data_IF_869145497524
#
_entry.id   IF_869145497524
#
_cell.length_a   1.000
_cell.length_b   1.000
_cell.length_c   1.000
_cell.angle_alpha   90.00
_cell.angle_beta   90.00
_cell.angle_gamma   90.00
#
_symmetry.space_group_name_H-M   'P 1'
#
loop_
_entity.id
_entity.type
_entity.pdbx_description
1 polymer ?
#
# COMPACT_ATOMS: atom_id res chain seq x y z
N UNK A 1 6.02 -30.91 8.51
CA UNK A 1 6.05 -30.53 7.27
C UNK A 1 4.67 -29.31 8.06
N UNK A 2 5.19 -28.03 6.63
CA UNK A 2 4.51 -26.68 7.08
C UNK A 2 3.42 -27.47 5.80
N UNK A 3 2.29 -26.85 6.15
CA UNK A 3 1.28 -26.77 4.83
C UNK A 3 1.38 -25.73 4.20
N UNK A 4 1.70 -26.30 3.08
CA UNK A 4 1.81 -25.32 1.73
C UNK A 4 0.52 -24.74 0.90
N UNK A 5 -0.03 -23.44 1.51
CA UNK A 5 -0.91 -23.19 0.88
C UNK A 5 -0.62 -22.66 -0.87
N UNK A 6 -1.90 -23.28 -1.77
CA UNK A 6 -2.18 -23.26 -2.74
C UNK A 6 -3.07 -22.50 -3.11
N UNK A 7 -2.58 -21.01 -4.47
CA UNK A 7 -3.49 -20.35 -4.75
C UNK A 7 -4.93 -20.61 -5.52
N UNK A 8 -5.81 -20.32 -5.66
CA UNK A 8 -7.15 -20.99 -5.82
C UNK A 8 -7.80 -19.67 -6.26
N UNK A 9 -7.81 -19.46 -7.59
CA UNK A 9 -8.46 -18.00 -7.99
C UNK A 9 -10.46 -18.11 -7.22
N UNK A 10 -11.15 -18.69 -6.99
CA UNK A 10 -12.38 -19.06 -7.46
C UNK A 10 -12.31 -18.91 -5.48
N UNK A 11 -11.10 -18.71 -4.61
CA UNK A 11 -11.21 -19.06 -3.34
C UNK A 11 -11.50 -17.72 -2.58
N UNK A 12 -10.13 -17.19 -3.27
CA UNK A 12 -8.96 -16.09 -3.28
C UNK A 12 -9.31 -14.98 -3.20
N UNK A 13 -10.12 -14.72 -4.78
CA UNK A 13 -10.31 -13.45 -5.29
C UNK A 13 -11.42 -12.82 -4.97
N UNK A 14 -12.01 -12.28 -4.57
CA UNK A 14 -13.09 -11.77 -4.03
C UNK A 14 -13.98 -10.30 -5.15
N UNK A 15 -12.68 -10.17 -6.07
CA UNK A 15 -13.57 -9.00 -6.28
C UNK A 15 -14.25 -9.56 -7.69
N UNK A 16 -15.72 -9.22 -8.02
CA UNK A 16 -16.58 -9.83 -8.55
C UNK A 16 -17.16 -9.28 -9.88
N UNK A 17 -16.75 -7.53 -9.56
CA UNK A 17 -17.09 -6.63 -11.06
C UNK A 17 -15.95 -5.56 -10.39
N UNK A 18 -15.31 -5.20 -11.66
CA UNK A 18 -14.61 -3.64 -11.86
C UNK A 18 -14.80 -2.65 -10.71
N UNK A 19 -14.21 -2.24 -10.51
CA UNK A 19 -13.91 -0.64 -9.69
C UNK A 19 -13.98 0.72 -11.10
N UNK A 20 -14.94 1.40 -10.78
CA UNK A 20 -14.87 2.37 -11.41
C UNK A 20 -13.54 3.05 -11.25
N UNK A 21 -13.21 3.65 -12.29
CA UNK A 21 -12.11 4.10 -12.63
C UNK A 21 -11.90 5.56 -12.92
N UNK A 22 -10.63 6.21 -12.57
CA UNK A 22 -10.32 7.22 -13.18
C UNK A 22 -9.54 7.75 -14.15
N UNK A 23 -10.02 8.69 -14.79
CA UNK A 23 -8.70 8.36 -16.54
C UNK A 23 -8.06 9.60 -16.06
N UNK A 24 -6.73 9.70 -16.76
CA UNK A 24 -6.06 10.78 -16.88
C UNK A 24 -6.47 12.24 -17.11
N UNK A 25 -7.76 12.24 -18.27
CA UNK A 25 -8.16 13.15 -18.10
C UNK A 25 -8.66 13.79 -17.07
N UNK A 26 -9.76 12.99 -16.04
CA UNK A 26 -10.12 13.64 -15.24
C UNK A 26 -9.63 14.35 -14.17
N UNK A 27 -8.54 13.54 -14.19
CA UNK A 27 -6.68 14.70 -13.25
C UNK A 27 -6.59 15.85 -14.45
N UNK A 28 -6.85 15.82 -15.43
CA UNK A 28 -6.44 17.52 -16.07
C UNK A 28 -4.98 16.94 -16.50
N UNK A 29 -4.83 15.51 -16.60
CA UNK A 29 -3.16 15.44 -18.02
C UNK A 29 -3.77 14.79 -19.31
N UNK A 30 -2.90 15.19 -19.98
CA UNK A 30 -3.03 14.96 -21.38
C UNK A 30 -3.26 13.15 -21.60
N UNK A 31 -4.08 12.75 -22.53
CA UNK A 31 -4.60 10.90 -22.74
C UNK A 31 -2.80 10.21 -22.91
N UNK A 32 -2.36 10.99 -23.06
CA UNK A 32 -0.94 10.60 -23.98
C UNK A 32 0.63 10.74 -22.84
N UNK A 33 -0.18 11.03 -21.31
CA UNK A 33 0.76 11.17 -20.45
C UNK A 33 1.37 9.95 -19.74
N UNK A 34 0.78 9.08 -19.97
CA UNK A 34 0.93 7.76 -19.59
C UNK A 34 1.30 6.30 -20.49
N UNK A 35 0.91 5.16 -19.99
CA UNK A 35 1.19 3.86 -20.71
C UNK A 35 -0.52 3.16 -21.13
N UNK A 36 -1.46 4.00 -20.51
CA UNK A 36 -3.06 4.23 -20.23
C UNK A 36 -3.57 5.39 -19.91
N UNK A 37 -5.12 4.87 -20.53
CA UNK A 37 -5.62 6.09 -20.12
C UNK A 37 -6.17 6.42 -18.86
N UNK A 38 -6.09 4.95 -17.87
CA UNK A 38 -6.53 4.96 -16.86
C UNK A 38 -5.23 5.32 -15.52
N UNK A 39 -5.87 6.49 -14.97
CA UNK A 39 -4.87 6.95 -14.27
C UNK A 39 -4.98 6.53 -12.78
N UNK A 40 -6.13 6.10 -12.05
CA UNK A 40 -6.26 4.97 -11.48
C UNK A 40 -7.83 4.19 -10.80
N UNK A 41 -7.46 3.06 -10.00
CA UNK A 41 -8.74 3.06 -9.55
C UNK A 41 -9.34 3.38 -8.10
N UNK A 42 -10.47 3.40 -8.24
CA UNK A 42 -11.46 3.43 -6.53
C UNK A 42 -11.04 2.18 -5.67
N UNK A 43 -10.87 1.81 -4.42
CA UNK A 43 -10.35 1.15 -3.88
C UNK A 43 -11.66 -0.29 -4.19
N UNK A 44 -11.34 -1.78 -4.49
CA UNK A 44 -11.87 -2.53 -4.52
C UNK A 44 -11.40 -3.83 -3.54
N UNK A 45 -12.45 -4.65 -3.17
CA UNK A 45 -11.75 -6.17 -2.82
C UNK A 45 -11.20 -6.98 -3.97
N UNK A 46 -9.81 -6.97 -3.74
CA UNK A 46 -8.96 -7.99 -4.60
C UNK A 46 -9.01 -9.55 -3.71
N UNK A 47 -8.19 -9.31 -2.80
CA UNK A 47 -8.62 -11.30 -2.13
C UNK A 47 -9.57 -11.07 -0.80
N UNK A 48 -9.72 -12.40 -0.65
CA UNK A 48 -10.65 -12.53 0.29
C UNK A 48 -9.79 -12.38 1.65
N UNK A 49 -10.72 -12.57 3.11
CA UNK A 49 -10.22 -12.13 4.13
C UNK A 49 -8.67 -13.54 4.24
N UNK A 50 -9.33 -14.79 3.67
CA UNK A 50 -8.85 -16.02 3.86
C UNK A 50 -7.34 -16.03 3.49
N UNK A 51 -7.15 -14.75 2.08
CA UNK A 51 -5.84 -14.88 1.54
C UNK A 51 -5.10 -14.19 1.93
N UNK A 52 -5.76 -13.25 1.96
CA UNK A 52 -4.93 -11.98 3.01
C UNK A 52 -4.57 -12.31 4.69
N UNK A 53 -4.84 -13.54 5.82
CA UNK A 53 -3.90 -14.05 6.23
C UNK A 53 -3.42 -15.05 6.35
N UNK A 54 -3.17 -15.71 4.99
CA UNK A 54 -1.97 -16.87 4.15
C UNK A 54 -1.05 -15.66 4.04
N UNK A 55 -1.22 -14.72 3.34
CA UNK A 55 -0.06 -13.88 2.52
C UNK A 55 0.58 -13.04 4.01
N UNK A 56 -0.13 -13.24 5.05
CA UNK A 56 0.49 -12.51 6.15
C UNK A 56 1.37 -13.19 6.69
N UNK A 57 0.82 -14.43 7.22
CA UNK A 57 1.84 -15.65 7.36
C UNK A 57 2.99 -15.91 7.20
N UNK A 58 3.02 -15.65 5.51
CA UNK A 58 4.15 -15.95 4.75
C UNK A 58 5.74 -14.74 5.29
N UNK A 59 4.84 -13.69 5.28
CA UNK A 59 5.56 -12.45 5.95
C UNK A 59 6.12 -12.43 7.49
N UNK A 60 5.56 -12.96 7.93
CA UNK A 60 6.17 -13.62 9.80
C UNK A 60 6.70 -14.27 9.87
N UNK A 61 7.27 -14.72 9.22
CA UNK A 61 8.71 -15.78 9.00
C UNK A 61 9.78 -14.99 9.28
N UNK A 62 10.44 -15.41 10.03
CA UNK A 62 11.75 -14.48 10.99
C UNK A 62 12.38 -14.62 9.73
N UNK A 63 13.18 -15.49 8.89
CA UNK A 63 13.73 -15.81 7.81
C UNK A 63 13.41 -14.17 6.95
N UNK A 64 12.28 -14.22 6.88
CA UNK A 64 12.18 -13.15 5.51
C UNK A 64 12.68 -11.59 6.40
N UNK A 65 11.90 -11.32 7.76
CA UNK A 65 12.51 -9.88 8.43
C UNK A 65 13.95 -10.26 8.31
N UNK A 66 14.62 -11.12 8.91
CA UNK A 66 16.21 -10.62 9.00
C UNK A 66 16.96 -10.31 7.39
N UNK A 67 16.21 -11.30 6.62
CA UNK A 67 16.83 -11.30 5.74
C UNK A 67 16.71 -10.00 4.20
N UNK A 68 15.34 -10.07 4.33
CA UNK A 68 14.83 -9.18 3.25
C UNK A 68 14.07 -7.67 3.64
N UNK A 69 14.67 -7.51 4.81
CA UNK A 69 14.06 -6.19 5.53
C UNK A 69 15.05 -4.77 5.27
N UNK A 70 14.48 -3.89 4.71
CA UNK A 70 15.31 -2.44 3.84
C UNK A 70 14.36 -1.44 4.81
N UNK A 71 15.01 -0.30 4.97
CA UNK A 71 14.91 0.94 5.75
C UNK A 71 15.33 2.14 4.67
N UNK A 72 14.76 3.24 4.10
CA UNK A 72 14.80 4.26 3.41
C UNK A 72 14.54 5.52 4.03
N UNK A 73 15.01 6.78 3.61
CA UNK A 73 14.73 8.06 3.80
C UNK A 73 13.31 8.58 3.73
N UNK A 74 12.42 7.24 3.20
CA UNK A 74 11.08 7.98 2.39
C UNK A 74 10.25 6.37 2.93
N UNK A 75 10.95 5.61 3.60
CA UNK A 75 10.07 4.17 4.65
C UNK A 75 10.98 3.42 5.21
N UNK A 76 10.32 3.99 6.90
CA UNK A 76 10.96 3.26 7.86
C UNK A 76 11.80 1.73 8.43
N UNK A 77 10.65 0.76 7.49
CA UNK A 77 10.79 -0.29 7.40
C UNK A 77 9.68 -0.76 6.47
N UNK A 78 10.70 -1.68 5.41
CA UNK A 78 10.01 -2.62 4.19
C UNK A 78 10.69 -3.75 4.24
N UNK A 79 9.59 -4.74 3.65
CA UNK A 79 10.38 -6.12 2.83
C UNK A 79 10.11 -6.34 1.27
N UNK A 80 11.04 -6.57 0.64
CA UNK A 80 11.08 -6.86 -0.47
C UNK A 80 12.13 -7.89 -1.11
N UNK A 81 11.98 -8.51 -1.89
CA UNK A 81 12.36 -9.36 -3.03
C UNK A 81 12.15 -10.94 -2.52
N UNK A 82 11.40 -11.00 -1.33
CA UNK A 82 11.26 -12.02 -0.48
C UNK A 82 9.99 -13.38 -1.12
N UNK A 83 9.66 -12.77 -1.98
CA UNK A 83 7.80 -13.69 -2.60
C UNK A 83 8.34 -14.86 -3.31
N UNK A 84 9.37 -14.84 -4.52
CA UNK A 84 9.60 -15.94 -4.95
C UNK A 84 9.79 -17.31 -3.98
N UNK A 85 10.93 -17.19 -3.33
CA UNK A 85 11.21 -17.85 -3.21
C UNK A 85 10.82 -18.33 -1.64
N UNK A 86 10.25 -17.28 -0.71
CA UNK A 86 9.41 -17.49 0.84
C UNK A 86 8.17 -17.65 1.02
N UNK A 87 7.38 -16.92 0.02
CA UNK A 87 5.77 -16.56 0.05
C UNK A 87 5.04 -17.26 -1.25
N UNK A 88 5.08 -18.80 -1.22
CA UNK A 88 4.57 -19.07 -2.96
C UNK A 88 3.72 -18.90 -3.08
N UNK A 89 2.64 -19.16 -2.19
CA UNK A 89 0.95 -18.52 -2.01
C UNK A 89 1.10 -16.97 -2.59
N UNK A 90 1.41 -15.88 -2.02
CA UNK A 90 1.37 -14.39 -2.17
C UNK A 90 2.51 -14.64 -4.22
N UNK A 91 3.41 -15.18 -4.35
CA UNK A 91 3.78 -15.47 -5.61
C UNK A 91 3.32 -15.63 -6.57
N UNK A 92 2.63 -17.09 -6.10
CA UNK A 92 1.22 -17.47 -7.21
C UNK A 92 0.14 -16.79 -7.41
N UNK A 93 -0.51 -15.65 -6.16
CA UNK A 93 -1.25 -15.36 -6.47
C UNK A 93 -1.21 -13.84 -7.17
N UNK A 94 -0.11 -13.35 -7.49
CA UNK A 94 0.04 -12.09 -8.16
C UNK A 94 0.90 -12.45 -9.88
N UNK A 95 1.38 -13.85 -9.74
CA UNK A 95 1.01 -14.06 -11.20
C UNK A 95 0.09 -14.73 -11.88
N UNK A 96 -0.93 -15.20 -11.02
CA UNK A 96 -1.96 -15.97 -11.57
C UNK A 96 -2.75 -15.65 -12.58
N UNK A 97 -3.13 -16.38 -13.88
CA UNK A 97 -3.37 -15.72 -15.06
C UNK A 97 -5.33 -14.81 -14.16
N UNK A 98 -5.79 -15.14 -13.75
CA UNK A 98 -7.08 -14.51 -13.19
C UNK A 98 -7.04 -13.46 -12.55
N UNK A 99 -5.99 -13.15 -11.77
CA UNK A 99 -5.34 -12.00 -11.15
C UNK A 99 -4.89 -11.08 -12.45
N UNK A 100 -3.90 -11.44 -13.00
CA UNK A 100 -3.59 -10.32 -14.13
C UNK A 100 -5.06 -10.06 -14.80
N UNK A 101 -5.61 -11.06 -15.60
CA UNK A 101 -6.26 -10.58 -16.05
C UNK A 101 -7.50 -9.75 -15.57
N UNK A 102 -7.55 -9.69 -14.47
CA UNK A 102 -8.15 -8.52 -12.93
C UNK A 102 -7.92 -7.39 -13.34
N UNK A 103 -6.31 -7.31 -13.20
CA UNK A 103 -5.46 -6.48 -13.19
C UNK A 103 -5.44 -5.83 -14.51
N UNK A 104 -5.38 -6.08 -15.28
CA UNK A 104 -5.09 -5.69 -17.00
C UNK A 104 -6.52 -5.26 -17.11
N UNK A 105 -7.59 -5.98 -16.72
CA UNK A 105 -9.12 -4.98 -17.33
C UNK A 105 -9.18 -3.73 -16.48
N UNK A 106 -9.10 -3.82 -15.20
CA UNK A 106 -8.87 -2.57 -14.41
C UNK A 106 -7.80 -1.36 -14.90
N UNK A 107 -6.58 -1.65 -15.54
CA UNK A 107 -5.69 -0.91 -16.45
C UNK A 107 -6.02 -0.24 -17.48
N UNK A 108 -7.35 -1.26 -18.27
CA UNK A 108 -7.35 -0.65 -19.84
C UNK A 108 -6.24 -1.47 -20.50
N UNK A 109 -5.41 -1.81 -19.95
CA UNK A 109 -3.95 -2.39 -21.04
C UNK A 109 -3.90 -3.57 -20.60
N UNK A 110 -3.00 -4.74 -21.21
CA UNK A 110 -2.51 -5.95 -20.09
C UNK A 110 -1.01 -5.63 -20.10
N UNK A 111 -1.41 -6.17 -18.31
CA UNK A 111 -0.30 -5.90 -17.34
C UNK A 111 0.33 -7.40 -16.75
N UNK A 112 1.67 -7.30 -16.36
CA UNK A 112 2.53 -8.31 -16.03
C UNK A 112 3.62 -7.72 -14.83
N UNK A 113 4.06 -8.49 -14.15
CA UNK A 113 4.38 -8.04 -12.75
C UNK A 113 5.83 -7.66 -13.04
N UNK A 114 6.50 -6.39 -12.69
CA UNK A 114 8.09 -5.94 -13.61
C UNK A 114 8.89 -6.76 -12.85
N UNK A 115 8.89 -7.29 -12.73
CA UNK A 115 9.99 -8.25 -11.81
C UNK A 115 9.54 -8.78 -10.64
N UNK A 116 10.42 -10.27 -10.48
CA UNK A 116 10.10 -10.97 -9.08
C UNK A 116 10.25 -10.54 -7.96
N UNK A 117 11.04 -9.36 -8.12
CA UNK A 117 11.74 -8.69 -6.95
C UNK A 117 10.96 -7.48 -6.27
N UNK A 118 9.73 -7.11 -7.43
CA UNK A 118 8.49 -6.02 -6.91
C UNK A 118 7.52 -6.86 -6.76
N UNK A 119 7.25 -8.07 -6.25
CA UNK A 119 6.00 -9.13 -6.38
C UNK A 119 5.95 -8.63 -4.68
N UNK A 120 4.67 -8.34 -3.89
CA UNK A 120 4.53 -8.15 -3.18
C UNK A 120 5.39 -7.63 -1.09
N UNK A 121 5.90 -6.04 -2.28
CA UNK A 121 6.60 -5.23 -1.61
C UNK A 121 6.07 -5.15 -0.42
N UNK A 122 6.05 -5.58 0.96
CA UNK A 122 5.45 -5.07 2.38
C UNK A 122 6.22 -3.54 2.48
N UNK A 123 5.21 -2.62 2.72
CA UNK A 123 5.50 -1.67 4.12
C UNK A 123 4.61 -1.58 5.86
N UNK A 124 5.78 -2.08 6.32
CA UNK A 124 5.66 -1.75 7.33
C UNK A 124 5.67 -0.28 8.45
N UNK A 125 4.40 -0.23 8.84
CA UNK A 125 4.48 0.95 9.62
C UNK A 125 3.48 0.82 11.32
N UNK A 126 4.52 1.05 12.63
CA UNK A 126 3.65 0.94 14.05
C UNK A 126 3.03 1.82 14.24
N UNK A 127 2.15 2.10 14.89
CA UNK A 127 1.45 3.80 15.75
C UNK A 127 2.05 3.68 17.42
N UNK A 128 3.37 3.68 17.08
CA UNK A 128 3.77 3.82 18.28
C UNK A 128 3.29 4.81 19.12
N UNK A 129 2.10 5.43 19.16
CA UNK A 129 1.30 6.30 20.33
C UNK A 129 0.34 5.85 20.87
N UNK A 130 0.30 4.65 20.79
CA UNK A 130 -1.33 3.78 21.68
C UNK A 130 -0.67 2.86 22.66
N UNK A 131 0.73 2.90 22.57
CA UNK A 131 1.28 1.91 23.54
C UNK A 131 1.19 2.73 25.03
N UNK A 132 1.56 3.97 25.48
CA UNK A 132 1.85 4.62 26.53
C UNK A 132 0.88 5.41 27.44
N UNK A 133 -0.63 5.09 27.47
CA UNK A 133 -1.56 5.75 28.31
C UNK A 133 -2.29 4.31 29.07
N UNK A 134 -0.88 3.91 30.11
CA UNK A 134 -0.92 2.96 30.91
C UNK A 134 -0.52 1.99 31.84
N UNK A 135 0.95 2.70 31.75
CA UNK A 135 1.35 2.79 33.61
C UNK A 135 2.70 4.09 33.90
N UNK A 136 2.61 4.03 35.09
CA UNK A 136 3.40 5.00 35.30
C UNK A 136 4.53 5.41 36.51
N UNK A 137 5.49 6.20 36.28
CA UNK A 137 6.46 6.33 37.54
C UNK A 137 8.36 5.44 36.77
N UNK A 138 8.72 6.97 36.75
CA UNK A 138 10.06 6.57 36.55
C UNK A 138 11.46 7.21 35.61
N UNK A 139 11.64 8.34 36.52
CA UNK A 139 13.01 9.42 35.84
C UNK A 139 13.79 9.55 34.90
N UNK A 140 13.76 10.53 34.78
CA UNK A 140 15.19 11.21 34.06
C UNK A 140 15.72 10.94 32.62
N UNK A 141 15.96 11.59 31.77
CA UNK A 141 17.43 12.50 31.75
C UNK A 141 17.26 13.03 30.17
N UNK A 142 17.62 14.41 30.08
CA UNK A 142 17.91 15.19 29.14
C UNK A 142 17.53 16.56 28.66
N UNK A 143 17.49 17.26 29.09
CA UNK A 143 17.98 19.04 29.22
C UNK A 143 17.51 19.72 27.43
N UNK A 144 17.12 20.88 27.46
CA UNK A 144 16.57 22.02 27.58
C UNK A 144 16.52 23.14 25.97
N UNK A 145 15.40 23.55 26.07
CA UNK A 145 14.84 24.85 26.66
C UNK A 145 13.79 25.48 25.59
N UNK A 146 13.04 26.15 26.46
CA UNK A 146 12.71 27.78 26.00
C UNK A 146 10.64 27.49 25.85
N UNK A 147 10.40 28.54 26.75
CA UNK A 147 8.87 28.77 27.25
C UNK A 147 8.40 29.68 26.47
N UNK A 148 6.91 29.56 26.41
CA UNK A 148 5.83 29.89 26.77
C UNK A 148 4.30 29.20 26.40
N UNK A 149 3.81 29.16 27.34
CA UNK A 149 2.36 28.94 27.10
C UNK A 149 1.50 30.23 26.68
N UNK A 150 0.57 29.25 25.37
CA UNK A 150 -0.73 30.17 25.02
C UNK A 150 -1.90 28.52 25.18
N UNK A 151 -3.18 28.72 26.10
CA UNK A 151 -4.04 27.63 25.19
C UNK A 151 -4.31 27.92 24.00
N UNK A 152 -4.49 26.36 23.28
CA UNK A 152 -4.47 26.18 22.06
C UNK A 152 -4.67 24.64 21.66
N UNK A 153 -6.17 24.50 21.41
CA UNK A 153 -6.34 22.51 20.54
C UNK A 153 -5.21 22.00 19.74
N UNK A 154 -4.75 20.85 21.08
CA UNK A 154 -3.16 20.17 20.11
C UNK A 154 -3.28 19.44 19.28
N UNK A 155 -3.96 20.10 18.00
CA UNK A 155 -3.78 19.70 17.09
C UNK A 155 -1.90 19.63 16.80
N UNK A 156 -1.27 18.26 16.74
CA UNK A 156 0.10 17.88 17.17
C UNK A 156 0.01 18.62 14.98
N UNK A 157 1.45 18.85 14.87
CA UNK A 157 1.44 19.02 13.32
C UNK A 157 2.28 17.95 12.94
N UNK A 158 2.56 16.96 13.74
CA UNK A 158 3.54 15.61 13.36
C UNK A 158 1.99 15.12 12.79
N UNK A 159 1.21 15.14 12.82
CA UNK A 159 -0.22 13.80 13.12
C UNK A 159 -0.90 13.92 11.54
N UNK A 160 -0.59 15.30 10.94
CA UNK A 160 -0.48 15.30 9.26
C UNK A 160 0.45 14.75 8.43
N UNK A 161 1.71 14.68 8.92
CA UNK A 161 2.75 14.46 8.02
C UNK A 161 2.37 12.88 7.24
N UNK A 162 2.67 12.75 6.37
CA UNK A 162 2.69 11.71 5.17
C UNK A 162 3.59 10.34 5.94
N UNK A 163 3.42 9.09 5.62
CA UNK A 163 3.91 8.06 5.59
C UNK A 163 5.03 8.30 4.57
N UNK A 164 5.01 8.51 4.06
CA UNK A 164 5.22 8.32 2.09
C UNK A 164 5.09 9.66 1.87
N UNK A 165 6.08 11.06 1.38
CA UNK A 165 5.80 11.90 0.96
C UNK A 165 4.88 12.32 -0.68
N UNK A 166 4.82 13.14 -1.28
CA UNK A 166 4.39 13.09 -2.93
C UNK A 166 5.94 12.99 -3.56
N UNK A 167 5.60 11.86 -4.41
CA UNK A 167 6.07 11.30 -5.40
C UNK A 167 5.97 10.53 -6.55
N UNK A 168 6.06 9.95 -7.79
CA UNK A 168 6.31 9.50 -8.76
C UNK A 168 6.67 7.75 -8.38
N UNK A 169 6.21 6.85 -8.33
CA UNK A 169 6.81 5.96 -8.30
C UNK A 169 7.89 5.37 -10.07
N UNK A 170 8.68 4.60 -9.54
CA UNK A 170 9.86 4.02 -10.53
C UNK A 170 8.50 3.28 -11.68
N UNK A 171 7.89 2.56 -11.10
CA UNK A 171 7.25 1.75 -12.35
C UNK A 171 6.12 2.49 -13.10
N UNK A 172 5.33 1.46 -14.74
CA UNK A 172 4.54 2.06 -14.90
C UNK A 172 3.03 2.24 -14.09
N UNK A 173 3.06 0.94 -13.21
CA UNK A 173 1.64 0.97 -12.93
C UNK A 173 2.05 -0.32 -11.40
N UNK A 174 1.44 0.52 -10.11
CA UNK A 174 1.22 -0.15 -8.86
C UNK A 174 -0.01 -0.47 -8.46
N UNK A 175 -0.38 -2.13 -8.05
CA UNK A 175 -1.58 -2.16 -6.88
C UNK A 175 -0.99 -2.57 -5.62
N UNK A 176 -1.10 -1.45 -5.17
CA UNK A 176 -1.30 -1.41 -3.26
C UNK A 176 -2.46 -1.59 -2.83
N UNK A 177 -2.51 -3.31 -2.18
CA UNK A 177 -2.85 -3.98 -1.10
C UNK A 177 -3.23 -3.92 0.54
N UNK A 178 -4.19 -3.25 1.10
CA UNK A 178 -4.46 -3.46 2.22
C UNK A 178 -4.37 -4.76 3.16
N UNK A 179 -3.40 -5.16 3.86
CA UNK A 179 -3.04 -6.40 4.64
C UNK A 179 -3.46 -6.22 6.08
N UNK A 180 -3.52 -4.86 6.77
CA UNK A 180 -3.85 -4.56 7.92
C UNK A 180 -5.15 -4.90 8.31
N UNK A 181 -6.28 -4.99 9.33
CA UNK A 181 -7.67 -4.79 9.86
C UNK A 181 -7.58 -3.30 10.15
N UNK A 182 -8.69 -2.66 9.29
CA UNK A 182 -8.77 -1.33 9.49
C UNK A 182 -9.77 -0.77 10.41
N UNK A 183 -10.14 -1.64 11.32
CA UNK A 183 -11.59 -1.25 12.29
C UNK A 183 -10.36 -0.52 13.23
N UNK A 184 -11.44 1.17 13.45
CA UNK A 184 -10.90 2.21 13.78
C UNK A 184 -9.90 3.13 13.41
N UNK A 185 -9.27 2.26 12.18
CA UNK A 185 -8.12 3.53 11.59
C UNK A 185 -8.87 4.85 10.71
N UNK A 186 -8.53 5.81 11.38
CA UNK A 186 -8.59 7.03 10.50
C UNK A 186 -8.20 7.32 10.09
N UNK A 187 -8.14 7.75 8.81
CA UNK A 187 -6.55 8.25 7.86
C UNK A 187 -5.88 7.29 6.96
N UNK A 188 -4.82 7.51 6.80
CA UNK A 188 -3.94 6.03 5.87
C UNK A 188 -4.32 6.28 4.48
N UNK A 189 -5.08 7.20 3.88
CA UNK A 189 -5.77 7.04 2.45
C UNK A 189 -4.49 7.30 1.45
N UNK A 190 -4.25 6.61 0.10
CA UNK A 190 -3.38 7.23 -0.47
C UNK A 190 -4.35 8.70 -1.80
N UNK A 191 -3.90 9.39 -1.64
CA UNK A 191 -3.97 10.35 -1.95
C UNK A 191 -3.46 11.08 -3.35
N UNK A 192 -4.08 11.69 -4.25
CA UNK A 192 -3.33 11.74 -5.52
C UNK A 192 -3.28 13.40 -6.07
N UNK A 193 -2.36 14.10 -7.03
CA UNK A 193 -2.67 15.28 -6.93
C UNK A 193 -2.46 15.15 -8.53
N UNK A 194 -3.81 16.45 -8.75
CA UNK A 194 -4.48 16.30 -9.95
C UNK A 194 -3.23 17.65 -10.85
N UNK A 195 -3.46 17.79 -12.36
CA UNK A 195 -2.38 18.92 -12.91
C UNK A 195 -2.61 20.11 -12.31
N UNK A 196 -4.12 20.33 -12.19
CA UNK A 196 -3.85 21.72 -11.64
C UNK A 196 -3.60 21.73 -9.64
N UNK A 197 -3.04 21.06 -9.33
CA UNK A 197 -2.73 21.02 -8.08
C UNK A 197 -3.85 20.37 -7.12
N UNK A 198 -4.95 20.58 -6.82
CA UNK A 198 -5.73 19.71 -6.39
C UNK A 198 -5.45 18.38 -5.74
N UNK A 199 -6.04 18.44 -4.49
CA UNK A 199 -5.86 16.75 -4.30
C UNK A 199 -7.07 16.22 -3.96
N UNK A 200 -7.19 14.70 -4.58
CA UNK A 200 -7.86 14.04 -4.93
C UNK A 200 -7.98 12.61 -3.57
N UNK A 201 -8.74 12.53 -2.60
CA UNK A 201 -8.59 11.37 -1.64
C UNK A 201 -8.98 10.07 -2.37
N UNK A 202 -8.21 8.81 -2.33
CA UNK A 202 -9.05 7.62 -2.54
C UNK A 202 -9.02 7.05 -0.98
N UNK A 203 -10.46 6.91 -1.38
CA UNK A 203 -11.26 5.70 -0.09
C UNK A 203 -10.07 5.15 0.19
N UNK A 204 -10.52 5.24 2.09
CA UNK A 204 -9.45 4.52 2.54
C UNK A 204 -9.73 3.23 2.27
N UNK A 205 -8.54 2.45 2.69
CA UNK A 205 -8.31 1.13 2.37
C UNK A 205 -9.40 -0.34 3.63
N UNK A 206 -9.87 -0.86 3.40
CA UNK A 206 -9.93 -2.21 4.04
C UNK A 206 -9.31 -3.31 3.88
N UNK A 207 -9.25 -4.02 4.37
CA UNK A 207 -8.52 -5.30 4.81
C UNK A 207 -9.06 -6.30 3.31
N UNK A 208 -7.60 -6.46 2.59
CA UNK A 208 -8.02 -7.59 1.55
C UNK A 208 -8.57 -5.99 0.47
N UNK A 209 -8.78 -4.74 0.40
CA UNK A 209 -8.86 -3.95 -0.59
C UNK A 209 -7.69 -3.78 -1.08
N UNK A 210 -7.61 -3.19 -2.72
CA UNK A 210 -6.51 -2.83 -3.28
C UNK A 210 -7.22 -1.71 -3.66
N UNK A 211 -5.96 -1.06 -4.29
CA UNK A 211 -6.37 0.23 -5.99
C UNK A 211 -5.42 0.19 -6.79
N UNK A 212 -5.52 0.60 -7.85
CA UNK A 212 -4.55 0.25 -9.59
C UNK A 212 -4.30 1.80 -9.20
N UNK A 213 -2.92 2.11 -9.15
CA UNK A 213 -2.31 3.13 -9.85
C UNK A 213 -1.54 3.22 -10.69
N UNK A 214 -1.59 4.08 -11.68
CA UNK A 214 -0.24 4.47 -12.78
C UNK A 214 0.68 4.99 -11.97
N UNK A 215 1.43 4.33 -10.92
CA UNK A 215 2.28 5.38 -10.38
C UNK A 215 3.33 6.17 -11.13
N UNK A 216 4.02 6.00 -11.74
CA UNK A 216 5.19 6.88 -12.55
C UNK A 216 4.63 7.99 -12.95
N UNK A 217 3.34 7.85 -13.46
CA UNK A 217 2.75 9.40 -14.10
C UNK A 217 1.89 10.00 -13.34
N UNK A 218 1.15 9.70 -12.18
CA UNK A 218 0.59 10.07 -11.34
C UNK A 218 1.16 10.66 -9.83
N UNK A 219 1.37 11.60 -9.41
CA UNK A 219 1.65 11.73 -8.38
C UNK A 219 0.80 11.87 -7.24
N UNK A 220 1.42 11.09 -6.40
CA UNK A 220 0.55 10.51 -4.95
C UNK A 220 1.33 10.76 -3.36
N UNK A 221 0.90 10.22 -2.64
CA UNK A 221 1.32 10.50 -1.29
C UNK A 221 0.48 9.02 -0.41
N UNK A 222 1.33 8.77 0.42
CA UNK A 222 0.34 7.74 1.03
C UNK A 222 0.59 8.88 2.62
N UNK A 223 -1.00 8.79 2.95
CA UNK A 223 -1.35 9.85 4.88
C UNK A 223 -1.50 8.61 5.48
N UNK A 224 -0.48 9.11 6.90
CA UNK A 224 -1.10 8.60 7.85
C UNK A 224 -1.88 7.94 8.51
N UNK A 225 -2.12 7.04 9.26
CA UNK A 225 -3.33 6.53 10.01
C UNK A 225 -2.94 6.56 11.57
N UNK A 226 -4.20 7.06 12.37
CA UNK A 226 -4.07 6.80 13.64
C UNK A 226 -5.36 5.42 14.07
N UNK A 227 -5.59 5.31 15.38
CA UNK A 227 -6.82 4.23 16.13
C UNK A 227 -6.03 2.87 15.63
N UNK A 228 -5.38 2.35 15.13
CA UNK A 228 -5.14 0.86 14.76
C UNK A 228 -3.53 0.80 15.24
N UNK A 229 -3.30 -0.39 15.35
CA UNK A 229 -1.95 -0.82 16.04
C UNK A 229 -0.92 -0.74 15.18
N UNK A 230 -1.65 -1.30 13.86
CA UNK A 230 0.17 -1.31 12.60
C UNK A 230 -1.03 -1.49 11.06
N UNK A 231 -0.42 -0.59 10.24
CA UNK A 231 -0.57 0.06 9.02
C UNK A 231 0.30 -0.90 7.68
N UNK A 232 -0.32 -2.24 7.25
CA UNK A 232 0.90 -3.48 6.46
C UNK A 232 -0.10 -2.95 5.10
N UNK A 233 0.72 -2.86 3.93
CA UNK A 233 0.47 -2.32 2.75
C UNK A 233 1.45 -3.32 2.24
N UNK A 234 1.05 -4.95 1.43
CA UNK A 234 1.63 -5.27 -0.07
C UNK A 234 1.17 -4.25 -1.13
N UNK A 235 2.71 -3.97 -1.69
CA UNK A 235 2.68 -3.35 -3.09
C UNK A 235 3.02 -4.49 -4.14
N UNK A 236 2.49 -4.36 -5.02
CA UNK A 236 2.81 -4.98 -6.39
C UNK A 236 3.06 -3.98 -7.70
N UNK A 237 4.24 -4.63 -8.39
CA UNK A 237 4.14 -3.15 -9.70
C UNK A 237 4.07 -3.78 -10.56
N UNK A 238 3.96 -3.44 -11.78
CA UNK A 238 3.09 -3.82 -12.95
C UNK A 238 3.84 -3.15 -14.40
N UNK A 239 4.37 -3.69 -15.21
CA UNK A 239 4.69 -2.86 -16.92
C UNK A 239 3.26 -3.36 -17.97
N UNK A 240 3.33 -2.79 -18.72
CA UNK A 240 2.72 -3.04 -20.32
C UNK A 240 3.26 -4.82 -20.23
N UNK A 241 2.42 -5.48 -21.06
CA UNK A 241 2.89 -6.76 -21.63
C UNK A 241 3.80 -6.30 -22.76
N UNK A 242 3.42 -6.01 -23.51
CA UNK A 242 3.76 -5.02 -24.91
C UNK A 242 4.72 -3.77 -24.68
N UNK A 243 5.61 -4.02 -25.36
CA UNK A 243 6.24 -3.10 -25.28
C UNK A 243 5.59 -1.73 -26.20
N UNK A 244 5.30 -1.87 -26.87
CA UNK A 244 4.59 -1.37 -28.22
C UNK A 244 3.37 -0.89 -27.76
#
# INVERSE_FOLDING_TARGET
MEHVYKFEPNRHLAAKQLPKVRLAKDLGYSEDTGVSPVAYSEAFQLFTPEAIRIMRAEIEKPEIRETYSFSSNIADSQLRGYAKEHAPFTYQAWNHPETLKLISAIAGIELVPVMDYEIGHINLSTNAKTANEGQGNGTECGRSNGVNASMGSSHNEDDDKPIVGWHTDSYPFVCVLMMSVCTGMIGGETVVRTADGDIRKIRGPAQGCAMLLQGRYVTHQAMRARGGKERITSVTSFRPKSPF
#
